data_IF_575486567344
#
_entry.id   IF_575486567344
#
_cell.length_a   1.000
_cell.length_b   1.000
_cell.length_c   1.000
_cell.angle_alpha   90.00
_cell.angle_beta   90.00
_cell.angle_gamma   90.00
#
_symmetry.space_group_name_H-M   'P 1'
#
loop_
_entity.id
_entity.type
_entity.pdbx_description
1 polymer ?
#
# COMPACT_ATOMS: atom_id res chain seq x y z
N UNK A 1 16.53 20.17 -71.53
CA UNK A 1 15.44 18.84 -71.30
C UNK A 1 15.28 19.33 -70.03
N UNK A 2 13.92 19.11 -70.22
CA UNK A 2 13.21 19.55 -68.53
C UNK A 2 13.66 18.35 -67.49
N UNK A 3 14.54 18.23 -66.65
CA UNK A 3 14.55 17.58 -65.29
C UNK A 3 13.43 17.47 -64.55
N UNK A 4 12.52 16.10 -64.76
CA UNK A 4 11.58 16.14 -63.88
C UNK A 4 11.59 16.36 -62.74
N UNK A 5 11.32 17.72 -62.63
CA UNK A 5 10.43 18.37 -61.08
C UNK A 5 9.77 17.62 -60.36
N UNK A 6 8.63 16.90 -61.12
CA UNK A 6 7.79 16.08 -61.02
C UNK A 6 7.48 14.77 -60.75
N UNK A 7 7.11 13.78 -59.47
CA UNK A 7 6.35 14.24 -58.62
C UNK A 7 6.89 12.96 -56.96
N UNK A 8 7.23 13.83 -56.37
CA UNK A 8 7.34 12.23 -55.04
C UNK A 8 6.66 13.30 -54.22
N UNK A 9 5.73 13.52 -54.32
CA UNK A 9 3.96 13.68 -53.29
C UNK A 9 4.00 12.07 -52.83
N UNK A 10 4.81 11.94 -51.69
CA UNK A 10 4.70 10.95 -50.86
C UNK A 10 4.38 11.36 -49.41
N UNK A 11 3.45 10.91 -49.57
CA UNK A 11 2.34 11.43 -48.30
C UNK A 11 3.17 10.67 -47.15
N UNK A 12 3.23 11.97 -46.48
CA UNK A 12 4.40 11.98 -45.22
C UNK A 12 3.97 10.57 -44.06
N UNK A 13 2.25 10.87 -44.43
CA UNK A 13 1.74 10.12 -43.43
C UNK A 13 1.84 8.12 -43.64
N UNK A 14 2.45 7.95 -44.77
CA UNK A 14 3.06 6.85 -44.90
C UNK A 14 4.56 6.63 -44.87
N UNK A 15 5.02 7.33 -44.30
CA UNK A 15 6.48 7.17 -43.70
C UNK A 15 6.31 6.32 -42.18
N UNK A 16 7.23 5.21 -42.14
CA UNK A 16 7.11 4.47 -41.32
C UNK A 16 7.47 5.84 -39.93
N UNK A 17 8.89 6.14 -39.85
CA UNK A 17 9.22 7.03 -39.09
C UNK A 17 8.44 8.02 -38.72
N UNK A 18 7.42 8.59 -39.16
CA UNK A 18 6.46 9.64 -38.85
C UNK A 18 5.15 9.18 -38.24
N UNK A 19 4.60 7.63 -38.54
CA UNK A 19 3.66 7.15 -37.81
C UNK A 19 4.53 6.52 -36.59
N UNK A 20 5.48 6.16 -36.18
CA UNK A 20 6.39 6.23 -35.12
C UNK A 20 6.29 7.37 -34.23
N UNK A 21 6.70 8.21 -34.94
CA UNK A 21 6.88 10.08 -34.28
C UNK A 21 5.23 10.04 -33.37
N UNK A 22 4.46 9.56 -34.58
CA UNK A 22 2.77 10.27 -34.15
C UNK A 22 2.04 9.10 -32.80
N UNK A 23 2.88 8.12 -32.66
CA UNK A 23 2.35 6.99 -31.98
C UNK A 23 2.87 7.19 -31.10
N UNK A 24 3.99 7.36 -30.59
CA UNK A 24 4.98 8.18 -29.53
C UNK A 24 4.41 9.25 -29.23
N UNK A 25 3.96 10.30 -29.76
CA UNK A 25 3.43 11.40 -29.33
C UNK A 25 2.29 11.68 -28.55
N UNK A 26 1.29 10.66 -29.23
CA UNK A 26 0.07 10.22 -28.45
C UNK A 26 -0.05 9.54 -27.21
N UNK A 27 0.91 8.67 -27.11
CA UNK A 27 1.50 7.43 -26.33
C UNK A 27 1.77 8.19 -24.68
N UNK A 28 2.96 9.54 -25.15
CA UNK A 28 3.30 10.26 -24.04
C UNK A 28 3.07 11.80 -24.37
N UNK A 29 2.02 11.43 -24.53
CA UNK A 29 0.71 12.80 -25.16
C UNK A 29 0.77 13.52 -22.98
N UNK A 30 1.45 14.33 -22.40
CA UNK A 30 0.75 14.37 -21.22
C UNK A 30 0.06 14.91 -21.06
N UNK A 31 -1.25 14.05 -20.58
CA UNK A 31 -2.58 14.21 -20.17
C UNK A 31 -2.29 14.47 -18.99
N UNK A 32 -3.58 15.67 -18.61
CA UNK A 32 -3.67 16.39 -17.21
C UNK A 32 -4.04 14.86 -16.65
N UNK A 33 -4.02 13.78 -16.30
CA UNK A 33 -4.22 12.59 -15.41
C UNK A 33 -3.06 12.47 -14.82
N UNK A 34 -2.28 12.48 -15.76
CA UNK A 34 -0.51 12.36 -15.01
C UNK A 34 -0.38 13.60 -14.28
N UNK A 35 -0.81 14.49 -14.58
CA UNK A 35 -0.09 15.47 -13.58
C UNK A 35 -1.29 15.65 -12.14
N UNK A 36 -2.62 15.03 -12.10
CA UNK A 36 -3.42 14.93 -10.88
C UNK A 36 -2.85 13.46 -10.29
N UNK A 37 -2.82 12.74 -11.11
CA UNK A 37 -2.19 11.49 -10.19
C UNK A 37 -0.52 11.61 -8.83
N UNK A 38 0.23 12.85 -9.51
CA UNK A 38 1.09 13.08 -8.33
C UNK A 38 0.50 14.04 -7.27
N UNK A 39 -0.37 15.16 -7.65
CA UNK A 39 -1.20 15.15 -6.04
C UNK A 39 -1.85 14.11 -5.01
N UNK A 40 -2.21 12.97 -5.93
CA UNK A 40 -2.84 12.62 -5.33
C UNK A 40 -1.96 11.42 -4.79
N UNK A 41 -1.07 11.36 -5.04
CA UNK A 41 -0.03 10.12 -4.77
C UNK A 41 0.51 10.72 -3.44
N UNK A 42 0.94 11.88 -3.48
CA UNK A 42 1.66 12.44 -1.90
C UNK A 42 0.42 12.40 -1.01
N UNK A 43 -0.60 12.97 -1.02
CA UNK A 43 -1.60 12.80 -0.06
C UNK A 43 -1.96 11.39 0.46
N UNK A 44 -2.12 10.61 -0.41
CA UNK A 44 -2.19 8.97 -0.21
C UNK A 44 -1.15 8.45 0.84
N UNK A 45 0.27 9.17 0.28
CA UNK A 45 1.30 8.59 1.30
C UNK A 45 1.29 9.23 2.30
N UNK A 46 1.26 10.59 2.54
CA UNK A 46 0.79 11.23 3.95
C UNK A 46 -0.07 10.45 4.31
N UNK A 47 -1.24 10.13 4.46
CA UNK A 47 -2.43 9.19 4.90
C UNK A 47 -1.95 8.21 5.41
N UNK A 48 -1.19 7.22 4.20
CA UNK A 48 -0.72 5.83 4.86
C UNK A 48 -0.01 6.12 5.67
N UNK A 49 0.96 7.32 5.88
CA UNK A 49 2.43 7.29 6.65
C UNK A 49 1.35 7.61 8.21
N UNK A 50 0.27 8.25 8.16
CA UNK A 50 -0.67 8.77 9.33
C UNK A 50 -1.26 7.65 9.80
N UNK A 51 -1.80 6.79 9.33
CA UNK A 51 -2.62 5.44 9.46
C UNK A 51 -1.40 4.59 10.71
N UNK A 52 0.18 4.36 9.36
CA UNK A 52 0.53 3.65 10.20
C UNK A 52 1.13 3.96 11.76
N UNK A 53 1.46 5.05 11.86
CA UNK A 53 2.27 6.24 12.96
C UNK A 53 0.75 6.06 13.67
N UNK A 54 -0.24 6.13 13.93
CA UNK A 54 -1.84 6.18 14.56
C UNK A 54 -2.20 4.44 15.15
N UNK A 55 -1.99 3.12 14.15
CA UNK A 55 -2.07 2.25 14.52
C UNK A 55 -0.30 1.53 15.16
N UNK A 56 0.31 2.05 14.70
CA UNK A 56 1.61 1.76 15.64
C UNK A 56 1.19 2.07 17.46
N UNK A 57 0.78 3.46 17.31
CA UNK A 57 0.80 3.86 19.11
C UNK A 57 -0.61 3.27 19.72
N UNK A 58 -1.81 2.37 18.46
CA UNK A 58 -2.52 2.02 19.48
C UNK A 58 -2.16 0.24 19.97
N UNK A 59 -1.49 -0.28 18.67
CA UNK A 59 -0.63 -1.67 18.80
C UNK A 59 0.11 -1.71 20.18
N UNK A 60 1.02 -0.15 20.47
CA UNK A 60 1.77 -0.37 21.98
C UNK A 60 0.92 -0.63 23.13
N UNK A 61 -0.28 0.54 22.82
CA UNK A 61 -1.01 0.50 24.15
C UNK A 61 -2.08 -0.85 24.46
N UNK A 62 -2.22 -1.57 23.30
CA UNK A 62 -2.63 -2.99 23.37
C UNK A 62 -2.11 -3.51 23.89
N UNK A 63 -0.52 -3.75 22.99
CA UNK A 63 0.57 -4.80 23.80
C UNK A 63 1.29 -4.83 25.09
N UNK A 64 0.90 -3.14 25.60
CA UNK A 64 1.58 -2.79 27.74
C UNK A 64 -0.20 -3.47 27.67
N UNK A 65 -0.91 -3.28 27.63
CA UNK A 65 -2.31 -3.80 28.56
C UNK A 65 -2.57 -5.38 28.52
N UNK A 66 -2.45 -5.99 27.21
CA UNK A 66 -2.40 -7.50 26.79
C UNK A 66 -1.08 -7.86 26.45
N UNK A 67 -0.31 -7.51 26.06
CA UNK A 67 1.19 -8.15 25.87
C UNK A 67 1.44 -8.98 27.19
N UNK A 68 1.38 -10.28 27.42
CA UNK A 68 1.92 -10.81 28.62
C UNK A 68 3.45 -11.05 28.02
N UNK A 69 3.99 -10.36 29.43
CA UNK A 69 5.70 -10.32 29.68
C UNK A 69 6.35 -11.81 29.96
N UNK A 70 5.57 -12.93 28.87
CA UNK A 70 5.38 -14.26 28.53
C UNK A 70 4.31 -15.10 28.56
N UNK A 71 4.85 -16.40 29.07
CA UNK A 71 3.55 -17.26 29.66
C UNK A 71 3.14 -16.91 31.05
N UNK A 72 1.72 -16.41 30.98
CA UNK A 72 0.79 -15.67 32.10
C UNK A 72 0.78 -17.38 33.07
N UNK A 73 0.48 -17.30 34.52
CA UNK A 73 0.56 -18.40 35.09
C UNK A 73 -0.71 -19.17 35.07
N UNK A 74 -0.82 -20.27 35.37
CA UNK A 74 -2.06 -20.77 35.19
C UNK A 74 -3.48 -20.08 35.47
N UNK A 75 -3.14 -19.35 36.91
CA UNK A 75 -4.40 -18.84 37.87
C UNK A 75 -4.18 -17.48 37.23
N UNK A 76 -3.46 -16.99 36.46
CA UNK A 76 -3.53 -15.78 36.14
C UNK A 76 -4.53 -15.82 35.07
N UNK A 77 -4.06 -16.60 34.15
CA UNK A 77 -4.81 -17.07 33.17
C UNK A 77 -6.26 -17.28 33.16
N UNK A 78 -6.28 -18.17 34.65
CA UNK A 78 -7.72 -18.30 34.81
C UNK A 78 -8.35 -17.30 35.51
N UNK A 79 -7.96 -16.53 36.39
CA UNK A 79 -8.66 -15.32 36.84
C UNK A 79 -9.20 -14.24 35.90
N UNK A 80 -8.93 -14.26 34.75
CA UNK A 80 -9.03 -13.24 33.38
C UNK A 80 -10.11 -13.56 33.18
N UNK A 81 -10.30 -14.91 32.63
CA UNK A 81 -12.05 -15.74 32.04
C UNK A 81 -12.55 -15.71 33.40
N UNK A 82 -12.58 -15.38 34.27
CA UNK A 82 -13.49 -15.57 35.76
C UNK A 82 -13.28 -16.92 36.43
N UNK A 83 -12.36 -17.99 36.02
CA UNK A 83 -12.00 -19.33 36.58
C UNK A 83 -11.34 -19.08 37.50
N UNK A 84 -11.41 -19.80 39.02
CA UNK A 84 -10.49 -20.07 39.93
C UNK A 84 -10.22 -21.69 39.53
N UNK A 85 -8.98 -21.75 40.00
CA UNK A 85 -8.03 -22.69 40.01
C UNK A 85 -9.09 -23.77 41.43
N UNK A 86 -8.76 -24.85 41.29
CA UNK A 86 -9.54 -25.73 42.13
C UNK A 86 -8.82 -25.90 43.21
N UNK A 87 -9.03 -25.96 44.85
CA UNK A 87 -8.13 -26.50 45.84
C UNK A 87 -7.51 -27.77 46.06
N UNK A 88 -5.76 -28.13 45.58
CA UNK A 88 -5.57 -29.66 45.51
C UNK A 88 -6.18 -30.20 46.91
N UNK A 89 -6.22 -31.36 47.14
CA UNK A 89 -7.13 -32.31 48.32
C UNK A 89 -5.51 -31.92 49.15
N UNK A 90 -6.00 -31.63 50.47
CA UNK A 90 -5.24 -31.45 51.79
C UNK A 90 -5.73 -32.70 52.91
N UNK A 91 -5.29 -33.56 53.07
CA UNK A 91 -5.61 -34.77 54.19
C UNK A 91 -5.99 -34.07 55.62
N UNK A 92 -5.48 -32.98 55.66
CA UNK A 92 -5.38 -32.31 57.18
C UNK A 92 -6.73 -31.30 57.17
N UNK A 93 -7.20 -31.16 56.49
CA UNK A 93 -8.08 -29.78 56.92
C UNK A 93 -9.70 -30.91 56.23
N UNK A 94 -10.31 -31.34 56.46
CA UNK A 94 -11.79 -31.66 56.99
C UNK A 94 -11.67 -32.09 58.38
#
# INVERSE_FOLDING_TARGET
LKYTFLSFQRNITECPTYQFMLEQFKNHKVTSEKYCQGKHDVVHVADTYLCLLESTRKHQELTEMYGGKGERSIEASANIVGLKLPKTYDPNNS
#
